data_IF_727743171999
#
_entry.id   IF_727743171999
#
_cell.length_a   1.000
_cell.length_b   1.000
_cell.length_c   1.000
_cell.angle_alpha   90.00
_cell.angle_beta   90.00
_cell.angle_gamma   90.00
#
_symmetry.space_group_name_H-M   'P 1'
#
loop_
_entity.id
_entity.type
_entity.pdbx_description
1 polymer ?
#
# COMPACT_ATOMS: atom_id res chain seq x y z
N UNK A 1 16.09 -64.67 24.17
CA UNK A 1 14.27 -65.00 24.20
C UNK A 1 13.77 -64.20 23.13
N UNK A 2 13.81 -65.03 22.05
CA UNK A 2 12.59 -65.63 21.37
C UNK A 2 11.75 -64.74 20.70
N UNK A 3 12.07 -65.10 19.73
CA UNK A 3 10.43 -64.91 18.42
C UNK A 3 9.30 -64.12 18.44
N UNK A 4 8.92 -63.69 17.29
CA UNK A 4 8.03 -63.85 16.27
C UNK A 4 7.32 -63.17 15.56
N UNK A 5 7.96 -62.88 14.48
CA UNK A 5 7.49 -63.45 12.91
C UNK A 5 6.50 -62.57 12.48
N UNK A 6 5.97 -62.10 11.65
CA UNK A 6 5.09 -61.41 10.29
C UNK A 6 3.99 -62.84 9.57
N UNK A 7 3.00 -62.23 8.61
CA UNK A 7 2.71 -61.17 8.03
C UNK A 7 1.43 -61.51 7.28
N UNK A 8 1.14 -60.74 6.45
CA UNK A 8 0.33 -60.92 5.44
C UNK A 8 -1.07 -59.40 5.02
N UNK A 9 -0.78 -58.94 3.38
CA UNK A 9 -1.42 -59.29 2.10
C UNK A 9 -3.77 -59.26 3.00
N UNK A 10 -3.81 -59.14 2.07
CA UNK A 10 -4.17 -58.91 0.38
C UNK A 10 -5.25 -58.15 0.29
N UNK A 11 -5.90 -57.29 -0.55
CA UNK A 11 -6.46 -57.52 -2.14
C UNK A 11 -7.97 -57.13 -2.07
N UNK A 12 -8.13 -56.38 -3.49
CA UNK A 12 -9.44 -56.55 -4.09
C UNK A 12 -10.87 -55.52 -4.15
N UNK A 13 -10.88 -54.63 -4.62
CA UNK A 13 -12.37 -54.89 -5.74
C UNK A 13 -13.03 -55.83 -6.21
N UNK A 14 -14.34 -55.93 -6.85
CA UNK A 14 -14.97 -55.19 -7.34
C UNK A 14 -16.51 -55.27 -7.58
N UNK A 15 -16.98 -54.35 -8.32
CA UNK A 15 -18.59 -54.75 -8.80
C UNK A 15 -20.04 -54.77 -7.87
N UNK A 16 -21.00 -53.89 -8.10
CA UNK A 16 -21.68 -53.26 -9.86
C UNK A 16 -23.04 -53.21 -9.56
N UNK A 17 -23.56 -52.20 -9.70
CA UNK A 17 -24.78 -51.94 -11.32
C UNK A 17 -26.01 -52.80 -10.81
N UNK A 18 -27.00 -51.25 -11.90
CA UNK A 18 -28.12 -51.88 -11.42
C UNK A 18 -28.95 -50.27 -11.11
N UNK A 19 -29.25 -49.01 -12.34
CA UNK A 19 -30.61 -49.23 -13.32
C UNK A 19 -31.24 -49.79 -13.84
N UNK A 20 -32.47 -48.95 -13.49
CA UNK A 20 -33.51 -48.88 -14.69
C UNK A 20 -34.81 -47.77 -13.98
N UNK A 21 -34.80 -46.26 -14.40
CA UNK A 21 -35.83 -46.78 -16.19
C UNK A 21 -37.11 -46.77 -16.37
N UNK A 22 -37.81 -45.16 -16.71
CA UNK A 22 -39.15 -45.24 -17.43
C UNK A 22 -39.81 -43.83 -17.13
N UNK A 23 -39.38 -42.60 -18.03
CA UNK A 23 -40.36 -42.21 -19.56
C UNK A 23 -41.24 -42.55 -19.44
N UNK A 24 -41.93 -41.31 -20.07
CA UNK A 24 -42.90 -41.05 -21.20
C UNK A 24 -42.98 -39.49 -21.48
N UNK A 25 -42.54 -38.75 -21.97
CA UNK A 25 -43.58 -38.55 -23.47
C UNK A 25 -44.19 -36.73 -23.65
N UNK A 26 -44.43 -35.75 -24.38
CA UNK A 26 -44.81 -35.71 -25.64
C UNK A 26 -44.21 -34.38 -26.27
N UNK A 27 -43.76 -34.52 -27.51
CA UNK A 27 -42.99 -33.39 -28.48
C UNK A 27 -44.15 -32.28 -28.17
N UNK A 28 -43.59 -31.35 -28.88
CA UNK A 28 -44.05 -30.43 -29.87
C UNK A 28 -43.15 -29.33 -30.64
N UNK A 29 -43.07 -29.35 -32.26
CA UNK A 29 -42.18 -29.02 -32.75
C UNK A 29 -42.19 -27.58 -33.32
N UNK A 30 -41.65 -27.22 -34.50
CA UNK A 30 -41.74 -25.85 -35.23
C UNK A 30 -42.05 -24.31 -34.93
N UNK A 31 -41.34 -23.62 -34.91
CA UNK A 31 -40.96 -22.13 -35.20
C UNK A 31 -39.61 -21.79 -35.79
N UNK A 32 -39.65 -21.74 -37.25
CA UNK A 32 -38.98 -20.98 -37.70
C UNK A 32 -38.29 -19.59 -37.24
N UNK A 33 -36.88 -19.26 -37.42
CA UNK A 33 -36.72 -18.26 -38.27
C UNK A 33 -37.20 -16.95 -37.78
N UNK A 34 -35.78 -15.97 -37.76
CA UNK A 34 -36.05 -13.95 -38.01
C UNK A 34 -35.85 -13.71 -36.40
N UNK A 35 -34.94 -13.52 -35.12
CA UNK A 35 -34.42 -12.21 -34.89
C UNK A 35 -32.76 -12.06 -34.79
N UNK A 36 -31.75 -12.13 -36.28
CA UNK A 36 -30.52 -11.08 -35.50
C UNK A 36 -30.96 -9.96 -35.88
N UNK A 37 -29.97 -9.09 -34.76
CA UNK A 37 -30.82 -7.78 -34.99
C UNK A 37 -31.23 -7.52 -33.60
N UNK A 38 -30.57 -7.61 -32.54
CA UNK A 38 -30.67 -6.15 -31.46
C UNK A 38 -29.46 -6.12 -30.68
N UNK A 39 -28.57 -5.50 -31.37
CA UNK A 39 -27.93 -4.16 -30.58
C UNK A 39 -26.59 -4.89 -29.29
N UNK A 40 -25.65 -4.86 -30.01
CA UNK A 40 -24.36 -4.27 -29.02
C UNK A 40 -24.49 -3.70 -28.44
N UNK A 41 -25.05 -3.81 -26.79
CA UNK A 41 -24.69 -3.04 -25.84
C UNK A 41 -23.65 -3.48 -25.62
N UNK A 42 -22.15 -2.77 -25.59
CA UNK A 42 -20.97 -3.03 -25.66
C UNK A 42 -20.95 -2.65 -24.25
N UNK A 43 -21.08 -3.65 -23.16
CA UNK A 43 -20.53 -3.92 -21.62
C UNK A 43 -19.03 -3.58 -22.01
N UNK A 44 -18.68 -1.93 -22.34
CA UNK A 44 -17.70 -1.75 -21.83
C UNK A 44 -17.23 -2.09 -20.75
N UNK A 45 -16.66 -3.54 -20.89
CA UNK A 45 -15.70 -3.68 -19.65
C UNK A 45 -15.02 -2.98 -19.14
N UNK A 46 -15.32 -1.84 -18.16
CA UNK A 46 -14.37 -0.80 -17.62
C UNK A 46 -13.09 -1.70 -16.89
N UNK A 47 -12.00 -1.57 -17.29
CA UNK A 47 -10.74 -1.82 -17.47
C UNK A 47 -11.01 -1.95 -15.72
N UNK A 48 -10.83 -2.11 -14.69
CA UNK A 48 -10.29 -2.39 -13.27
C UNK A 48 -9.68 -1.60 -13.01
N UNK A 49 -9.98 -0.82 -12.02
CA UNK A 49 -9.60 0.67 -12.00
C UNK A 49 -8.32 0.50 -10.79
N UNK A 50 -7.12 0.49 -11.45
CA UNK A 50 -6.22 0.50 -10.82
C UNK A 50 -5.89 1.43 -9.91
N UNK A 51 -4.78 1.52 -8.53
CA UNK A 51 -4.56 2.33 -7.61
C UNK A 51 -3.95 3.22 -8.42
N UNK A 52 -3.97 4.49 -7.97
CA UNK A 52 -3.50 6.09 -8.93
C UNK A 52 -2.43 6.54 -7.27
N UNK A 53 -1.72 6.93 -7.43
CA UNK A 53 -0.87 7.84 -6.27
C UNK A 53 0.07 8.76 -6.98
N UNK A 54 -0.84 9.89 -6.72
CA UNK A 54 -0.56 11.39 -7.65
C UNK A 54 -0.60 12.10 -6.67
N UNK A 55 0.11 12.13 -5.41
CA UNK A 55 0.36 12.88 -4.52
C UNK A 55 -0.59 12.72 -3.18
N UNK A 56 -1.25 13.64 -1.96
CA UNK A 56 -1.67 13.26 -0.88
C UNK A 56 -2.43 14.39 -0.94
N UNK A 57 -4.00 13.96 -1.05
CA UNK A 57 -5.38 14.82 -0.65
C UNK A 57 -5.09 15.49 -1.89
N UNK A 58 -5.16 17.09 -1.57
CA UNK A 58 -5.66 18.10 -3.04
C UNK A 58 -4.04 18.45 -3.52
N UNK A 59 -2.77 17.93 -2.85
CA UNK A 59 -1.93 18.40 -3.47
C UNK A 59 -1.05 17.00 -3.96
N UNK A 60 -0.81 17.57 -5.57
CA UNK A 60 -0.54 17.10 -6.63
C UNK A 60 1.45 16.67 -6.84
N UNK A 61 1.56 15.54 -7.30
CA UNK A 61 2.74 15.44 -7.79
C UNK A 61 2.89 16.45 -9.07
N UNK A 62 4.32 17.69 -9.57
CA UNK A 62 4.39 18.36 -10.19
C UNK A 62 3.58 19.61 -9.36
N UNK A 63 3.01 19.97 -8.48
CA UNK A 63 2.53 21.26 -8.41
C UNK A 63 4.13 22.06 -7.78
N UNK A 64 3.43 23.24 -8.10
CA UNK A 64 4.68 24.16 -7.34
C UNK A 64 4.42 24.77 -5.85
N UNK A 65 5.29 24.91 -5.02
CA UNK A 65 4.88 25.83 -3.68
C UNK A 65 4.05 26.29 -3.11
N UNK A 66 3.33 27.26 -4.27
CA UNK A 66 1.94 28.01 -4.09
C UNK A 66 0.78 27.30 -4.41
N UNK A 67 0.76 26.18 -5.04
CA UNK A 67 0.23 25.80 -5.58
C UNK A 67 -0.35 24.63 -4.46
N UNK A 68 1.20 23.66 -3.83
CA UNK A 68 0.48 22.92 -2.56
C UNK A 68 0.34 24.01 -1.26
N UNK A 69 0.81 25.18 -0.62
CA UNK A 69 0.52 25.68 0.01
C UNK A 69 -1.27 25.84 -0.03
N UNK A 70 -1.27 26.39 -1.07
CA UNK A 70 -2.99 26.76 -0.76
C UNK A 70 -3.72 25.21 -0.99
N UNK A 71 -3.59 23.97 -1.36
CA UNK A 71 -4.00 22.51 -1.13
C UNK A 71 -4.17 22.40 0.60
N UNK A 72 -2.41 22.64 1.11
CA UNK A 72 -2.18 22.61 2.78
C UNK A 72 -3.73 23.17 3.31
N UNK A 73 -4.01 24.44 2.89
CA UNK A 73 -4.84 25.35 3.75
C UNK A 73 -6.08 25.47 3.21
N UNK A 74 -6.13 24.23 2.32
CA UNK A 74 -8.00 24.06 2.29
C UNK A 74 -7.98 22.62 2.79
N UNK A 75 -6.96 21.62 2.62
CA UNK A 75 -7.18 20.25 2.85
C UNK A 75 -7.08 20.08 4.56
N UNK A 76 -6.88 20.83 5.42
CA UNK A 76 -6.36 20.96 6.84
C UNK A 76 -7.36 22.13 7.43
N UNK A 77 -7.99 23.14 6.27
CA UNK A 77 -8.21 24.37 7.00
C UNK A 77 -7.76 25.20 8.53
N UNK A 78 -6.37 25.26 7.86
CA UNK A 78 -5.12 26.15 9.07
C UNK A 78 -5.01 27.01 7.99
N UNK A 79 -4.22 28.19 8.75
CA UNK A 79 -3.35 29.13 8.43
C UNK A 79 -2.34 28.96 7.61
N UNK A 80 -1.94 29.86 7.25
CA UNK A 80 -0.14 29.83 6.33
C UNK A 80 1.04 29.57 7.34
N UNK A 81 0.82 30.87 8.19
CA UNK A 81 1.88 30.90 9.62
C UNK A 81 1.95 29.51 10.40
N UNK A 82 0.88 28.33 10.03
CA UNK A 82 1.29 27.10 10.35
C UNK A 82 2.29 26.18 9.29
N UNK A 83 2.15 27.08 8.21
CA UNK A 83 3.14 25.87 7.25
C UNK A 83 4.68 26.14 7.89
N UNK A 84 5.23 25.39 7.70
CA UNK A 84 6.93 25.68 8.01
C UNK A 84 7.66 25.06 6.77
N UNK A 85 8.61 26.05 6.97
CA UNK A 85 9.48 25.82 5.43
C UNK A 85 10.87 25.79 5.99
N UNK A 86 11.53 23.99 5.14
CA UNK A 86 12.72 24.20 5.53
C UNK A 86 13.66 23.64 4.60
N UNK A 87 14.60 23.17 4.26
CA UNK A 87 15.40 22.26 3.13
C UNK A 87 15.96 21.30 3.89
N UNK A 88 16.16 20.08 2.85
CA UNK A 88 17.37 18.87 2.98
C UNK A 88 18.52 19.37 2.62
N UNK A 89 19.51 19.74 3.76
CA UNK A 89 20.66 19.91 3.08
C UNK A 89 21.17 19.42 1.95
N UNK A 90 21.47 18.29 2.26
CA UNK A 90 22.03 17.18 1.34
C UNK A 90 21.80 17.11 -0.12
N UNK A 91 20.38 16.94 0.11
CA UNK A 91 19.34 16.81 -1.34
C UNK A 91 19.39 18.23 -2.06
N UNK A 92 19.23 19.09 -0.92
CA UNK A 92 18.94 20.29 -1.79
C UNK A 92 17.73 20.65 -2.19
N UNK A 93 16.87 19.80 -1.56
CA UNK A 93 15.03 19.75 -1.85
C UNK A 93 14.81 20.50 -0.96
N UNK A 94 13.68 21.74 -1.28
CA UNK A 94 12.80 22.34 -0.15
C UNK A 94 11.79 21.45 0.39
N UNK A 95 11.25 21.83 1.71
CA UNK A 95 10.40 20.97 2.53
C UNK A 95 9.32 21.92 3.21
N UNK A 96 8.41 21.20 3.13
CA UNK A 96 6.91 21.93 3.88
C UNK A 96 6.63 21.38 4.95
N UNK A 97 6.02 22.01 5.86
CA UNK A 97 5.91 20.72 7.06
C UNK A 97 4.49 20.85 7.80
N UNK A 98 3.53 20.44 7.93
CA UNK A 98 2.82 20.93 8.69
C UNK A 98 2.32 19.91 9.75
N UNK A 99 1.72 20.31 10.88
CA UNK A 99 1.62 18.92 11.94
C UNK A 99 -0.38 19.06 11.40
N UNK A 100 -0.50 18.09 11.40
CA UNK A 100 -2.15 17.78 11.26
C UNK A 100 -2.30 16.94 12.41
N UNK A 101 -3.57 17.42 13.80
CA UNK A 101 -4.19 16.60 14.21
C UNK A 101 -5.26 15.61 13.68
N UNK A 102 -5.67 14.08 14.29
CA UNK A 102 -6.46 13.10 14.00
C UNK A 102 -6.24 12.91 12.53
N UNK A 103 -5.12 13.11 11.38
CA UNK A 103 -5.24 12.84 10.05
C UNK A 103 -5.61 11.56 9.80
N UNK A 104 -5.54 9.96 11.05
CA UNK A 104 -6.17 8.91 10.97
C UNK A 104 -7.18 9.09 12.05
N UNK A 105 -8.16 8.73 12.49
CA UNK A 105 -9.19 9.20 13.45
C UNK A 105 -8.66 8.46 14.84
N UNK A 106 -8.18 9.15 15.57
CA UNK A 106 -7.63 8.85 17.05
C UNK A 106 -6.50 8.19 17.25
N UNK A 107 -5.70 8.86 15.94
CA UNK A 107 -4.49 7.90 15.12
C UNK A 107 -3.45 9.01 15.51
N UNK A 108 -3.96 10.32 16.82
CA UNK A 108 -2.38 11.17 17.29
C UNK A 108 -2.67 12.33 16.55
N UNK A 109 -1.40 13.15 16.44
CA UNK A 109 -0.77 14.49 15.72
C UNK A 109 0.38 13.54 14.98
N UNK A 110 -0.04 13.46 13.68
CA UNK A 110 1.14 13.04 12.45
C UNK A 110 1.63 14.68 12.16
N UNK A 111 3.02 14.55 11.57
CA UNK A 111 3.49 15.74 10.73
C UNK A 111 3.60 15.10 9.20
N UNK A 112 2.78 16.08 8.54
CA UNK A 112 2.82 16.27 6.79
C UNK A 112 4.24 16.60 5.78
N UNK A 113 4.84 16.32 5.46
CA UNK A 113 6.15 16.75 4.76
C UNK A 113 6.05 16.65 3.34
N UNK A 114 5.81 17.69 2.81
CA UNK A 114 5.91 18.03 0.91
C UNK A 114 7.57 18.66 0.39
N UNK A 115 7.89 17.34 0.09
CA UNK A 115 9.51 17.64 -0.52
C UNK A 115 9.12 18.33 -2.02
N UNK A 116 9.83 18.94 -2.31
CA UNK A 116 10.07 19.68 -3.63
C UNK A 116 11.18 19.50 -4.57
N UNK A 117 11.30 18.98 -5.62
CA UNK A 117 12.71 18.87 -6.12
C UNK A 117 13.92 19.71 -6.31
N UNK A 118 14.76 19.34 -6.42
CA UNK A 118 16.01 20.24 -6.35
C UNK A 118 16.01 21.18 -7.81
N UNK A 119 15.97 20.58 -9.11
CA UNK A 119 15.68 21.43 -10.28
C UNK A 119 14.71 21.57 -10.75
N UNK A 120 13.62 20.94 -10.72
CA UNK A 120 11.92 21.44 -11.16
C UNK A 120 11.31 22.69 -9.93
N UNK A 121 11.90 22.46 -9.02
CA UNK A 121 10.93 22.68 -7.89
C UNK A 121 9.73 22.68 -7.76
N UNK A 122 9.06 21.55 -8.44
CA UNK A 122 7.89 20.92 -8.16
C UNK A 122 7.79 20.05 -7.20
N UNK A 123 6.30 19.26 -6.36
CA UNK A 123 6.49 18.43 -5.68
C UNK A 123 6.60 16.98 -6.17
N UNK A 124 7.54 16.42 -5.68
CA UNK A 124 7.80 15.08 -6.03
C UNK A 124 7.66 13.45 -4.67
N UNK A 125 7.26 14.02 -3.43
CA UNK A 125 7.36 13.30 -2.42
C UNK A 125 6.91 13.80 -1.49
N UNK A 126 5.66 13.22 -0.87
CA UNK A 126 4.84 13.33 0.34
C UNK A 126 5.45 12.37 1.57
N UNK A 127 5.67 13.00 2.55
CA UNK A 127 5.77 11.93 3.48
C UNK A 127 4.69 12.49 4.67
N UNK A 128 4.32 11.28 5.71
CA UNK A 128 3.35 11.04 6.83
C UNK A 128 4.26 10.58 7.77
N UNK A 129 4.20 11.36 9.17
CA UNK A 129 5.08 10.73 10.21
C UNK A 129 4.34 10.95 11.33
N UNK A 130 4.18 9.97 12.07
CA UNK A 130 3.89 9.55 13.85
C UNK A 130 4.72 9.33 14.48
N UNK A 131 5.10 9.70 15.73
CA UNK A 131 6.10 9.67 16.81
C UNK A 131 5.95 10.10 18.06
N UNK A 132 6.75 9.62 18.75
CA UNK A 132 6.33 10.95 20.16
C UNK A 132 7.18 12.14 19.89
N UNK A 133 8.10 12.49 18.88
CA UNK A 133 8.60 13.59 18.91
C UNK A 133 7.24 14.57 17.80
N UNK A 134 6.16 13.81 17.01
CA UNK A 134 4.91 14.89 16.71
C UNK A 134 4.20 14.85 17.98
N UNK A 135 3.80 13.84 18.57
CA UNK A 135 2.50 13.76 19.77
C UNK A 135 3.30 13.02 20.51
N UNK A 136 3.72 13.57 22.09
CA UNK A 136 3.88 13.20 23.07
C UNK A 136 3.67 11.96 23.84
N UNK A 137 1.89 11.78 23.50
CA UNK A 137 0.84 11.03 23.99
C UNK A 137 1.36 9.94 23.02
N UNK A 138 1.63 9.45 22.11
CA UNK A 138 2.50 8.87 21.00
C UNK A 138 2.54 7.08 21.90
N UNK A 139 2.39 6.12 21.80
CA UNK A 139 2.29 5.05 22.20
C UNK A 139 2.55 3.74 21.32
N UNK A 140 3.57 3.17 21.27
CA UNK A 140 4.16 1.67 20.55
C UNK A 140 2.82 0.98 19.74
N UNK A 141 1.87 1.00 21.00
CA UNK A 141 1.00 -0.04 20.41
C UNK A 141 -0.47 1.13 19.20
N UNK A 142 0.18 2.22 19.78
CA UNK A 142 -1.01 3.57 18.72
C UNK A 142 -0.01 3.58 17.41
N UNK A 143 1.15 3.30 17.40
CA UNK A 143 1.88 2.69 15.95
C UNK A 143 1.76 2.02 15.54
N UNK A 144 1.39 1.00 15.99
CA UNK A 144 1.70 -0.24 15.18
C UNK A 144 -0.29 -0.48 14.63
N UNK A 145 -1.09 -0.15 15.37
CA UNK A 145 -2.42 0.02 15.13
C UNK A 145 -2.80 0.96 14.01
N UNK A 146 -2.06 2.33 14.15
CA UNK A 146 -2.20 2.59 12.73
C UNK A 146 -1.54 2.24 11.79
N UNK A 147 -0.33 1.98 11.44
CA UNK A 147 0.64 1.06 10.45
C UNK A 147 -0.46 -0.37 10.15
N UNK A 148 -1.10 -0.57 11.20
CA UNK A 148 -2.05 -2.03 10.58
C UNK A 148 -3.18 -1.65 9.56
N UNK A 149 -4.16 -0.27 10.17
CA UNK A 149 -5.04 0.01 9.92
C UNK A 149 -4.34 0.87 8.26
N UNK A 150 -3.79 1.04 7.86
CA UNK A 150 -3.02 1.71 6.86
C UNK A 150 -2.64 0.58 6.11
N UNK A 151 -1.79 -0.30 6.48
CA UNK A 151 -1.86 -1.59 5.81
C UNK A 151 -3.08 -2.31 4.70
N UNK A 152 -4.17 -2.59 6.18
CA UNK A 152 -5.22 -3.04 5.17
C UNK A 152 -6.37 -1.96 4.36
N UNK A 153 -5.88 -0.79 4.65
CA UNK A 153 -6.53 -0.06 3.56
C UNK A 153 -5.44 -0.04 2.27
N UNK A 154 -4.29 0.00 2.39
CA UNK A 154 -3.46 0.01 0.90
C UNK A 154 -3.55 -1.46 0.49
N UNK A 155 -3.69 -2.89 0.93
CA UNK A 155 -4.24 -3.75 0.49
C UNK A 155 -5.54 -4.00 -0.24
N UNK A 156 -6.30 -3.17 -0.03
CA UNK A 156 -7.71 -2.87 -0.42
C UNK A 156 -8.02 -2.16 -1.99
N UNK A 157 -6.78 -1.40 -1.58
CA UNK A 157 -6.66 -0.80 -3.17
C UNK A 157 -5.64 -1.25 -4.36
N UNK A 158 -6.24 -1.13 -5.83
CA UNK A 158 -6.18 -1.97 -6.83
C UNK A 158 -4.40 -1.87 -7.46
N UNK A 159 -3.39 -2.06 -6.32
CA UNK A 159 -1.98 -2.19 -6.46
C UNK A 159 -1.45 -2.88 -7.60
N UNK A 160 -0.06 -3.15 -8.74
CA UNK A 160 -0.08 -4.20 -9.24
C UNK A 160 0.56 -5.28 -8.60
N UNK A 161 -0.18 -6.24 -8.76
CA UNK A 161 0.60 -7.53 -8.09
C UNK A 161 1.86 -7.99 -7.86
N UNK A 162 2.58 -7.52 -9.22
CA UNK A 162 4.55 -7.97 -8.01
C UNK A 162 4.85 -7.05 -7.61
N UNK A 163 4.06 -5.51 -7.80
CA UNK A 163 4.72 -4.77 -7.08
C UNK A 163 4.51 -4.57 -5.26
N UNK A 164 3.26 -5.49 -4.65
CA UNK A 164 2.89 -5.48 -3.21
C UNK A 164 4.08 -5.91 -2.63
N UNK A 165 4.51 -5.32 -1.87
CA UNK A 165 5.80 -6.47 -0.79
C UNK A 165 5.09 -6.07 0.55
N UNK A 166 5.07 -6.88 1.35
CA UNK A 166 4.53 -6.36 3.20
C UNK A 166 5.24 -7.17 4.01
N UNK A 167 5.06 -7.00 5.43
CA UNK A 167 5.62 -7.42 6.03
C UNK A 167 6.82 -7.75 6.66
N UNK A 168 8.32 -7.09 5.27
CA UNK A 168 9.93 -6.95 5.44
C UNK A 168 10.35 -6.33 6.45
N UNK A 169 11.30 -7.24 7.32
CA UNK A 169 12.18 -6.83 8.09
C UNK A 169 13.28 -5.91 7.38
N UNK A 170 13.45 -4.69 8.12
CA UNK A 170 14.47 -3.87 7.12
C UNK A 170 14.79 -3.08 8.07
N UNK A 171 16.28 -3.36 8.47
CA UNK A 171 17.24 -2.56 9.19
C UNK A 171 16.83 -2.63 10.61
N UNK A 172 16.32 -1.10 11.16
CA UNK A 172 15.55 -1.26 12.43
C UNK A 172 14.22 -1.05 12.56
N UNK A 173 13.28 -1.48 11.57
CA UNK A 173 12.06 -1.78 11.44
C UNK A 173 11.60 -2.83 10.28
N UNK A 174 10.41 -2.12 10.18
CA UNK A 174 9.25 -3.46 9.21
C UNK A 174 8.67 -2.26 8.07
N UNK A 175 9.42 -2.99 7.02
CA UNK A 175 7.82 -2.51 5.72
C UNK A 175 6.89 -3.28 6.04
N UNK A 176 6.30 -2.31 6.33
CA UNK A 176 4.58 -3.02 6.57
C UNK A 176 3.79 -3.10 5.24
N UNK A 177 4.40 -2.15 4.15
CA UNK A 177 3.31 -2.27 2.79
C UNK A 177 4.26 -1.44 1.81
N UNK A 178 4.39 -1.85 0.71
CA UNK A 178 5.51 -0.96 -0.52
C UNK A 178 3.92 -1.22 -1.66
N UNK A 179 3.47 -0.55 -2.32
CA UNK A 179 3.22 -0.87 -3.45
C UNK A 179 3.55 0.28 -5.04
N UNK A 180 2.79 0.10 -6.04
CA UNK A 180 3.71 1.00 -7.05
C UNK A 180 2.19 0.68 -7.70
N UNK A 181 1.95 2.15 -7.89
CA UNK A 181 0.91 2.37 -9.38
C UNK A 181 1.69 2.25 -11.13
N UNK A 182 0.35 2.19 -11.50
CA UNK A 182 0.98 2.39 -13.00
C UNK A 182 1.65 3.43 -13.52
N UNK A 183 1.46 4.20 -12.81
CA UNK A 183 2.76 5.50 -13.58
C UNK A 183 4.41 5.35 -12.87
N UNK A 184 4.47 3.66 -11.82
CA UNK A 184 5.89 4.04 -11.46
C UNK A 184 5.94 4.55 -10.29
N UNK A 185 4.80 5.31 -9.60
CA UNK A 185 4.96 6.55 -8.45
C UNK A 185 4.44 5.04 -7.17
N UNK A 186 4.87 5.48 -5.84
CA UNK A 186 5.15 4.78 -5.02
C UNK A 186 4.60 5.19 -3.46
N UNK A 187 3.73 3.97 -2.98
CA UNK A 187 3.57 3.83 -1.73
C UNK A 187 4.47 3.15 -0.71
N UNK A 188 4.69 3.74 0.15
CA UNK A 188 5.42 2.87 1.34
C UNK A 188 5.08 3.28 2.71
N UNK A 189 4.85 1.91 3.88
CA UNK A 189 4.85 2.17 4.49
C UNK A 189 5.84 1.51 5.74
N UNK A 190 6.71 2.19 6.54
CA UNK A 190 7.46 1.79 7.24
C UNK A 190 6.86 2.19 8.80
N UNK A 191 7.35 1.02 9.59
CA UNK A 191 7.66 0.93 10.85
C UNK A 191 8.71 1.22 11.73
N UNK A 192 9.13 1.91 12.55
CA UNK A 192 10.22 1.65 12.90
C UNK A 192 10.52 1.88 13.96
N UNK A 193 11.39 1.28 14.53
CA UNK A 193 12.22 0.89 16.02
C UNK A 193 12.82 0.73 16.35
N UNK A 194 13.02 0.01 17.64
CA UNK A 194 14.06 -0.85 18.24
C UNK A 194 13.91 -2.23 18.61
N UNK A 195 14.76 -3.30 17.91
CA UNK A 195 14.62 -5.38 17.68
C UNK A 195 15.32 -5.06 19.10
N UNK A 196 14.49 -6.00 20.03
CA UNK A 196 15.23 -6.65 21.03
C UNK A 196 14.91 -8.34 21.11
N UNK A 197 15.90 -9.23 21.34
CA UNK A 197 15.99 -10.57 21.25
C UNK A 197 15.43 -10.70 22.58
N UNK A 198 14.13 -12.03 22.49
CA UNK A 198 13.70 -12.59 23.90
C UNK A 198 14.50 -13.53 24.29
N UNK A 199 14.46 -14.43 25.60
CA UNK A 199 15.17 -15.74 25.39
C UNK A 199 14.78 -16.67 24.99
N UNK A 200 13.97 -16.65 24.45
CA UNK A 200 13.46 -18.34 23.37
C UNK A 200 13.83 -17.51 21.66
N UNK A 201 14.51 -16.65 21.75
CA UNK A 201 15.88 -16.38 20.47
C UNK A 201 14.82 -15.22 19.54
N UNK A 202 13.80 -15.12 19.89
CA UNK A 202 12.83 -14.00 18.80
C UNK A 202 12.90 -12.82 18.96
N UNK A 203 12.89 -12.19 17.64
CA UNK A 203 13.06 -10.56 17.66
C UNK A 203 11.80 -10.34 17.93
N UNK A 204 11.39 -9.26 18.87
CA UNK A 204 10.36 -8.17 19.14
C UNK A 204 10.78 -6.33 18.77
N UNK A 205 10.27 -6.20 17.44
CA UNK A 205 10.21 -5.06 17.65
C UNK A 205 9.25 -4.07 18.36
N UNK A 206 10.10 -3.05 18.84
CA UNK A 206 9.43 -2.05 19.70
C UNK A 206 9.25 -0.51 19.10
N UNK A 207 8.11 -0.46 18.35
CA UNK A 207 8.43 0.89 17.50
C UNK A 207 7.95 1.85 18.69
N UNK A 208 8.84 2.87 17.01
CA UNK A 208 8.99 4.15 18.00
C UNK A 208 8.93 5.54 16.70
N UNK A 209 8.42 5.22 15.20
CA UNK A 209 7.69 5.79 14.80
C UNK A 209 7.11 5.07 13.59
N UNK A 210 5.84 5.78 13.16
CA UNK A 210 5.16 5.15 11.61
C UNK A 210 5.23 6.35 10.91
N UNK A 211 5.96 5.81 9.18
CA UNK A 211 6.21 6.64 8.27
C UNK A 211 5.49 6.08 7.36
N UNK A 212 4.60 6.60 6.33
CA UNK A 212 4.03 6.83 5.47
C UNK A 212 4.66 7.79 4.01
N UNK A 213 4.72 7.00 2.99
CA UNK A 213 5.73 7.80 2.19
C UNK A 213 5.08 8.00 0.73
N UNK A 214 5.08 8.29 -0.08
CA UNK A 214 4.19 8.63 -1.60
C UNK A 214 5.31 9.27 -2.55
N UNK A 215 5.75 8.96 -3.09
CA UNK A 215 7.11 9.31 -4.47
C UNK A 215 6.75 9.04 -5.40
N UNK A 216 6.98 10.22 -6.26
CA UNK A 216 6.32 10.30 -7.87
C UNK A 216 7.38 9.81 -8.58
N UNK A 217 8.93 9.58 -8.36
CA UNK A 217 9.32 8.67 -8.75
C UNK A 217 11.10 8.34 -8.05
N UNK A 218 11.01 7.31 -7.22
CA UNK A 218 12.14 7.14 -5.83
C UNK A 218 12.99 6.56 -6.80
N UNK A 219 12.92 5.85 -8.22
CA UNK A 219 14.58 5.29 -8.57
C UNK A 219 14.93 6.66 -9.34
N UNK A 220 14.28 7.59 -9.54
CA UNK A 220 15.15 8.85 -10.44
C UNK A 220 14.88 10.09 -9.78
N UNK A 221 15.07 10.29 -8.48
CA UNK A 221 14.34 11.19 -7.73
C UNK A 221 15.18 12.96 -8.18
N UNK A 222 14.84 13.47 -7.98
CA UNK A 222 15.13 15.30 -8.38
C UNK A 222 15.57 15.89 -7.24
N UNK A 223 16.97 15.29 -7.20
CA UNK A 223 17.81 15.68 -5.76
C UNK A 223 19.08 16.18 -5.90
N UNK A 224 19.76 17.03 -5.83
CA UNK A 224 21.06 17.24 -5.69
C UNK A 224 22.12 16.18 -5.61
N UNK A 225 22.39 15.77 -7.24
CA UNK A 225 23.92 14.54 -7.30
C UNK A 225 25.32 15.17 -7.15
N UNK A 226 26.32 14.56 -6.50
CA UNK A 226 27.21 14.97 -7.10
C UNK A 226 27.77 14.77 -8.49
N UNK A 227 28.35 15.42 -9.41
CA UNK A 227 28.59 15.31 -11.00
C UNK A 227 30.00 14.15 -10.91
N UNK A 228 29.41 13.31 -11.71
CA UNK A 228 30.90 12.70 -12.07
C UNK A 228 32.39 13.16 -11.93
N UNK A 229 33.40 12.99 -11.24
CA UNK A 229 34.73 13.33 -11.25
C UNK A 229 34.75 14.61 -10.37
N UNK A 230 33.47 14.58 -9.48
CA UNK A 230 33.84 16.16 -8.51
C UNK A 230 35.17 16.19 -7.49
N UNK A 231 35.96 14.96 -7.69
CA UNK A 231 37.38 14.45 -6.81
C UNK A 231 37.62 13.68 -7.23
#
# INVERSE_FOLDING_TARGET
MTKTASPSRSSSQPAEAGVESSQADVATEAAKGQAEAQLDASEQATAPATAVVDGFRSARFGMDEKAVRAAILSDFEIKDDAIQSGEHSVERTKILTVSVPDLIRHGGVAQVSYVFGYLTKKLIQVGVTWSDKTDPTMTATMLYENGELLRNHFMSEAYAQPSIQTNVVIGSGIMMFRGVDAQGHVTLLLLQGAFSTGQDGGNTLTPASLDLLYSAAPNEPDIFKLPKGSF
#
